data_IF_659509087906
#
_entry.id   IF_659509087906
#
_cell.length_a   1.000
_cell.length_b   1.000
_cell.length_c   1.000
_cell.angle_alpha   90.00
_cell.angle_beta   90.00
_cell.angle_gamma   90.00
#
_symmetry.space_group_name_H-M   'P 1'
#
loop_
_entity.id
_entity.type
_entity.pdbx_description
1 polymer ?
#
# COMPACT_ATOMS: atom_id res chain seq x y z
N UNK A 1 -3.83 -7.06 6.19
CA UNK A 1 -2.82 -7.17 6.23
C UNK A 1 -2.29 -8.26 4.72
N UNK A 2 -1.47 -7.87 3.97
CA UNK A 2 -1.76 -8.49 3.13
C UNK A 2 -0.20 -9.10 2.89
N UNK A 3 -0.04 -10.76 2.35
CA UNK A 3 1.38 -11.24 3.16
C UNK A 3 1.97 -11.43 1.71
N UNK A 4 2.96 -10.83 1.47
CA UNK A 4 4.15 -10.66 0.40
C UNK A 4 5.06 -11.79 -0.03
N UNK A 5 5.27 -12.73 1.24
CA UNK A 5 6.13 -13.74 1.39
C UNK A 5 7.56 -12.99 1.84
N UNK A 6 8.77 -13.73 1.05
CA UNK A 6 10.22 -13.29 1.08
C UNK A 6 10.14 -12.54 -0.17
N UNK A 7 10.37 -10.90 -0.06
CA UNK A 7 9.95 -9.94 -0.71
C UNK A 7 11.13 -9.51 -1.17
N UNK A 8 11.80 -9.97 -2.43
CA UNK A 8 13.37 -9.69 -3.19
C UNK A 8 13.33 -7.64 -3.62
N UNK A 9 14.03 -7.11 -3.27
CA UNK A 9 14.27 -5.80 -3.49
C UNK A 9 15.36 -5.54 -4.80
N UNK A 10 14.94 -4.12 -5.49
CA UNK A 10 15.70 -3.98 -6.50
C UNK A 10 17.36 -4.08 -6.56
N UNK A 11 17.82 -3.14 -5.43
CA UNK A 11 19.05 -2.90 -5.20
C UNK A 11 19.79 -4.69 -4.26
N UNK A 12 18.89 -5.26 -4.29
CA UNK A 12 18.91 -7.04 -4.07
C UNK A 12 18.51 -6.76 -2.40
N UNK A 13 19.17 -8.00 -1.57
CA UNK A 13 18.34 -8.37 -0.81
C UNK A 13 17.32 -9.03 -0.57
N UNK A 14 16.67 -9.03 0.58
CA UNK A 14 15.22 -10.25 0.51
C UNK A 14 14.57 -9.71 1.79
N UNK A 15 13.46 -9.06 2.02
CA UNK A 15 12.36 -8.85 3.02
C UNK A 15 12.06 -10.20 3.48
N UNK A 16 12.17 -11.21 4.70
CA UNK A 16 11.52 -12.02 4.82
C UNK A 16 10.04 -12.05 5.40
N UNK A 17 8.99 -12.76 5.33
CA UNK A 17 7.59 -12.75 5.56
C UNK A 17 7.51 -11.06 5.74
N UNK A 18 7.18 -10.57 4.32
CA UNK A 18 7.24 -8.97 4.03
C UNK A 18 5.82 -8.82 4.17
N UNK A 19 5.33 -8.40 4.95
CA UNK A 19 3.61 -8.02 4.78
C UNK A 19 3.28 -6.47 4.56
N UNK A 20 2.67 -5.89 3.74
CA UNK A 20 1.22 -5.13 3.89
C UNK A 20 0.77 -4.54 4.60
N UNK A 21 0.41 -3.62 5.52
CA UNK A 21 -1.02 -3.22 5.79
C UNK A 21 -2.13 -2.49 5.29
N UNK A 22 -3.24 -2.91 4.76
CA UNK A 22 -3.93 -1.88 3.78
C UNK A 22 -5.18 -1.57 4.41
N UNK A 23 -5.97 -0.37 4.16
CA UNK A 23 -7.21 -0.53 4.17
C UNK A 23 -7.83 -0.57 3.37
N UNK A 24 -9.39 -0.69 3.47
CA UNK A 24 -10.28 -0.50 1.64
C UNK A 24 -11.78 0.01 2.49
N UNK A 25 -11.68 0.75 1.34
CA UNK A 25 -13.44 1.46 1.66
C UNK A 25 -14.07 1.20 1.05
N UNK A 26 -15.68 0.85 1.15
CA UNK A 26 -16.67 0.74 -0.47
C UNK A 26 -16.60 -0.54 -0.92
N UNK A 27 -17.07 -0.34 -2.04
CA UNK A 27 -17.58 -1.66 -2.54
C UNK A 27 -17.12 -1.79 -4.01
N UNK A 28 -16.03 -3.02 -4.57
CA UNK A 28 -15.70 -2.49 -6.27
C UNK A 28 -16.99 -3.76 -7.08
N UNK A 29 -17.09 -2.61 -7.62
CA UNK A 29 -17.82 -2.71 -8.41
C UNK A 29 -18.35 -4.16 -9.43
N UNK A 30 -19.21 -4.82 -10.56
CA UNK A 30 -19.43 -5.91 -11.14
C UNK A 30 -18.04 -5.88 -12.01
N UNK A 31 -17.81 -4.71 -12.73
CA UNK A 31 -16.78 -4.73 -14.08
C UNK A 31 -15.23 -4.24 -13.36
N UNK A 32 -15.44 -4.18 -12.16
CA UNK A 32 -14.19 -3.91 -11.44
C UNK A 32 -13.16 -2.74 -11.59
N UNK A 33 -13.92 -1.42 -12.05
CA UNK A 33 -13.95 -0.46 -12.52
C UNK A 33 -13.45 0.63 -12.21
N UNK A 34 -14.18 0.26 -10.87
CA UNK A 34 -14.51 1.85 -10.10
C UNK A 34 -13.25 1.79 -8.53
N UNK A 35 -12.14 1.00 -8.55
CA UNK A 35 -11.15 1.02 -8.08
C UNK A 35 -10.25 2.32 -7.90
N UNK A 36 -9.92 2.80 -6.91
CA UNK A 36 -8.35 3.98 -6.39
C UNK A 36 -8.06 3.28 -4.97
N UNK A 37 -6.67 3.39 -5.74
CA UNK A 37 -5.25 3.51 -5.05
C UNK A 37 -4.86 4.87 -4.98
N UNK A 38 -4.78 4.33 -2.98
CA UNK A 38 -3.86 5.91 -2.45
C UNK A 38 -3.17 4.96 -1.87
N UNK A 39 -2.17 5.47 -1.69
CA UNK A 39 -0.24 5.61 -1.46
C UNK A 39 -0.26 6.56 0.08
N UNK A 40 0.55 6.56 1.17
CA UNK A 40 1.01 7.03 1.95
C UNK A 40 2.05 7.50 1.88
N UNK A 41 2.05 8.96 2.17
CA UNK A 41 3.01 9.79 1.93
C UNK A 41 4.01 9.64 3.24
N UNK A 42 5.40 10.00 3.80
CA UNK A 42 6.17 9.50 4.69
C UNK A 42 6.12 9.33 6.52
N UNK A 43 4.86 10.60 6.35
CA UNK A 43 4.48 10.28 8.09
C UNK A 43 3.26 10.19 8.17
N UNK A 44 2.51 10.02 6.98
CA UNK A 44 0.79 9.28 6.65
C UNK A 44 1.15 8.27 6.92
N UNK A 45 -0.14 7.58 7.75
CA UNK A 45 -0.59 6.02 7.85
C UNK A 45 -2.43 5.70 6.66
N UNK A 46 -2.57 4.80 6.95
CA UNK A 46 -3.97 4.81 6.20
C UNK A 46 -4.80 5.57 6.86
N UNK A 47 -5.13 5.38 8.27
CA UNK A 47 -6.08 6.00 9.10
C UNK A 47 -6.22 7.57 8.72
N UNK A 48 -4.54 8.54 8.46
CA UNK A 48 -4.79 9.62 8.18
C UNK A 48 -4.90 10.47 7.39
N UNK A 49 -4.51 9.45 6.00
CA UNK A 49 -5.29 9.60 4.41
C UNK A 49 -6.73 9.80 4.27
N UNK A 50 -7.39 8.40 5.27
CA UNK A 50 -8.89 8.37 5.10
C UNK A 50 -9.24 9.93 5.40
N UNK A 51 -8.70 10.48 6.52
CA UNK A 51 -8.95 11.36 7.40
C UNK A 51 -8.98 12.73 6.72
N UNK A 52 -8.01 12.87 5.79
CA UNK A 52 -7.81 14.19 5.15
C UNK A 52 -8.35 14.00 3.16
N UNK A 53 -8.79 13.02 3.04
CA UNK A 53 -8.88 12.85 1.72
C UNK A 53 -10.53 12.55 1.54
N UNK A 54 -10.53 11.75 2.27
CA UNK A 54 -11.89 10.50 1.78
C UNK A 54 -12.95 11.01 2.42
N UNK A 55 -14.09 11.37 2.00
CA UNK A 55 -15.05 11.63 2.36
C UNK A 55 -16.55 11.72 1.73
N UNK A 56 -18.15 11.46 1.78
CA UNK A 56 -18.99 11.43 0.95
C UNK A 56 -19.19 13.12 0.28
N UNK A 57 -19.36 12.98 -0.64
CA UNK A 57 -19.14 14.58 -1.93
C UNK A 57 -17.94 14.87 -2.10
N UNK A 58 -16.88 14.28 -1.84
CA UNK A 58 -15.76 14.25 -1.78
C UNK A 58 -15.12 13.79 -3.45
N UNK A 59 -14.07 14.07 -4.23
CA UNK A 59 -13.41 13.15 -5.33
C UNK A 59 -13.14 11.57 -4.76
N UNK A 60 -12.69 11.55 -3.66
CA UNK A 60 -12.29 10.38 -3.03
C UNK A 60 -13.83 9.87 -1.90
N UNK A 61 -14.39 9.16 -2.81
CA UNK A 61 -16.10 9.10 -2.21
C UNK A 61 -16.06 7.73 -2.08
N UNK A 62 -15.98 6.80 -0.72
CA UNK A 62 -16.16 5.56 -0.56
C UNK A 62 -17.68 4.75 -1.36
N UNK A 63 -18.60 6.02 -1.38
CA UNK A 63 -20.29 5.64 -1.68
C UNK A 63 -19.94 5.39 -2.95
N UNK A 64 -19.13 5.89 -3.66
CA UNK A 64 -18.74 5.62 -5.73
C UNK A 64 -17.83 5.04 -6.08
N UNK A 65 -16.70 4.46 -4.97
CA UNK A 65 -15.26 3.95 -5.44
C UNK A 65 -15.06 2.68 -4.90
N UNK A 66 -14.18 2.21 -4.50
CA UNK A 66 -13.37 1.02 -4.45
C UNK A 66 -12.16 1.76 -3.41
N UNK A 67 -12.00 2.23 -2.41
CA UNK A 67 -10.98 2.40 -2.12
C UNK A 67 -9.77 1.50 -1.63
N UNK A 68 -8.75 1.39 -1.98
CA UNK A 68 -7.69 1.02 -1.17
C UNK A 68 -6.58 1.79 -0.76
N UNK A 69 -6.13 1.58 0.11
CA UNK A 69 -5.10 2.93 1.17
C UNK A 69 -4.02 1.85 1.57
N UNK A 70 -3.15 2.21 0.64
CA UNK A 70 -1.60 0.71 1.02
C UNK A 70 -0.91 1.41 2.17
N UNK A 71 -0.57 1.33 3.17
CA UNK A 71 0.97 1.95 3.59
C UNK A 71 2.35 1.01 3.48
N UNK A 72 2.84 2.04 2.63
CA UNK A 72 4.42 1.82 2.52
C UNK A 72 5.31 0.74 3.43
N UNK A 73 5.92 0.02 2.63
CA UNK A 73 7.17 -0.57 3.07
C UNK A 73 8.16 0.36 3.95
N UNK A 74 8.24 0.31 5.27
CA UNK A 74 8.98 1.06 6.35
C UNK A 74 8.12 1.97 6.86
N UNK A 75 6.47 2.42 7.05
CA UNK A 75 5.85 3.37 7.45
C UNK A 75 5.21 3.05 8.61
N UNK A 76 5.72 2.00 9.48
CA UNK A 76 5.59 1.79 10.40
C UNK A 76 4.36 0.27 10.68
N UNK A 77 3.57 0.42 9.85
CA UNK A 77 2.10 -0.61 9.80
C UNK A 77 2.58 -1.53 8.71
N UNK A 78 3.41 -1.77 7.50
CA UNK A 78 3.79 -2.19 6.84
C UNK A 78 5.35 -3.23 7.43
N UNK A 79 5.49 -3.92 6.77
CA UNK A 79 7.09 -4.32 7.31
C UNK A 79 7.99 -3.18 7.34
N UNK A 80 8.33 -3.08 9.00
CA UNK A 80 9.49 -2.02 8.65
C UNK A 80 10.57 -2.18 9.87
N UNK A 81 11.62 -1.18 9.58
CA UNK A 81 12.74 -1.71 10.87
C UNK A 81 12.16 -1.83 12.42
N UNK A 82 11.46 -1.98 12.84
CA UNK A 82 11.32 -1.82 14.19
C UNK A 82 10.14 -3.09 14.02
N UNK A 83 9.38 -3.72 13.46
CA UNK A 83 8.46 -4.66 13.88
C UNK A 83 8.80 -6.15 13.16
N UNK A 84 10.31 -6.04 12.38
CA UNK A 84 10.62 -7.05 12.21
C UNK A 84 11.71 -7.65 13.06
N UNK A 85 12.12 -8.67 12.73
CA UNK A 85 13.05 -9.16 13.70
C UNK A 85 14.14 -10.60 13.03
N UNK A 86 14.94 -11.18 13.51
CA UNK A 86 16.67 -11.48 12.80
C UNK A 86 17.11 -10.11 12.27
N UNK A 87 17.80 -11.13 11.06
CA UNK A 87 19.07 -10.36 10.14
C UNK A 87 18.30 -8.91 9.50
N UNK A 88 17.51 -8.66 9.58
CA UNK A 88 16.99 -7.57 8.73
C UNK A 88 16.03 -5.85 9.74
N UNK A 89 16.64 -6.56 10.82
CA UNK A 89 15.86 -5.63 11.68
C UNK A 89 16.27 -4.47 12.29
N UNK A 90 15.76 -3.47 12.15
CA UNK A 90 16.67 -1.81 12.95
C UNK A 90 17.58 -1.89 12.11
N UNK A 91 19.09 -1.00 12.14
CA UNK A 91 19.91 -0.91 11.11
C UNK A 91 19.83 -1.41 10.18
N UNK A 92 19.66 -2.80 10.47
CA UNK A 92 20.47 -3.91 8.97
C UNK A 92 19.07 -4.22 8.15
N UNK A 93 18.11 -3.41 8.24
CA UNK A 93 16.85 -3.24 7.55
C UNK A 93 17.25 -2.87 6.02
N UNK A 94 16.83 -3.85 4.73
CA UNK A 94 17.59 -3.28 3.21
C UNK A 94 17.05 -2.36 3.22
N UNK A 95 17.50 -1.42 2.06
CA UNK A 95 17.32 -0.33 1.58
C UNK A 95 15.81 -0.85 0.51
N UNK A 96 14.86 0.12 0.87
CA UNK A 96 13.74 -0.16 0.39
C UNK A 96 13.56 1.31 -1.14
N UNK A 97 13.03 0.36 -2.16
CA UNK A 97 13.19 1.83 -3.45
C UNK A 97 11.62 1.82 -3.40
N UNK A 98 11.39 2.95 -4.16
CA UNK A 98 10.04 3.05 -4.27
C UNK A 98 9.43 2.52 -5.90
N UNK A 99 10.03 1.80 -6.46
CA UNK A 99 9.81 0.98 -7.53
C UNK A 99 9.51 -0.94 -6.48
N UNK A 100 10.29 -0.65 -5.56
CA UNK A 100 9.65 -1.96 -4.93
C UNK A 100 8.30 -1.78 -3.81
N UNK A 101 8.13 -0.51 -3.71
CA UNK A 101 6.67 -0.24 -2.81
C UNK A 101 5.66 -0.24 -3.99
N UNK A 102 6.05 -0.06 -5.53
CA UNK A 102 4.92 -0.04 -6.82
C UNK A 102 4.45 -1.55 -7.32
N UNK A 103 6.08 -2.54 -7.02
CA UNK A 103 5.50 -4.08 -7.16
C UNK A 103 4.78 -4.30 -6.08
N UNK A 104 5.17 -4.14 -4.94
CA UNK A 104 4.37 -4.98 -3.83
C UNK A 104 2.59 -4.48 -3.90
N UNK A 105 2.12 -3.14 -4.11
CA UNK A 105 1.30 -2.81 -4.02
C UNK A 105 0.39 -3.22 -5.15
N UNK A 106 1.15 -3.32 -6.74
CA UNK A 106 0.59 -3.94 -8.15
C UNK A 106 0.37 -5.71 -7.19
N UNK A 107 0.93 -6.10 -6.84
CA UNK A 107 0.53 -7.48 -5.91
C UNK A 107 -0.20 -7.76 -5.48
N UNK A 108 -0.69 -6.70 -4.74
CA UNK A 108 -1.61 -6.50 -3.94
C UNK A 108 -3.22 -6.61 -4.60
N UNK A 109 -2.85 -6.27 -5.43
CA UNK A 109 -4.01 -5.35 -6.34
C UNK A 109 -4.87 -6.35 -7.37
N UNK A 110 -3.46 -7.02 -7.85
CA UNK A 110 -3.67 -7.94 -9.01
C UNK A 110 -4.16 -9.60 -8.18
N UNK A 111 -3.47 -9.88 -7.41
CA UNK A 111 -3.64 -11.26 -6.58
C UNK A 111 -4.82 -10.96 -5.35
N UNK A 112 -4.77 -10.61 -4.95
CA UNK A 112 -5.99 -10.29 -3.66
C UNK A 112 -6.98 -9.84 -4.26
N UNK A 113 -7.12 -8.83 -5.33
CA UNK A 113 -8.56 -8.04 -5.58
C UNK A 113 -8.90 -8.16 -7.04
N UNK A 114 -7.59 -8.85 -7.71
CA UNK A 114 -7.89 -9.07 -9.29
C UNK A 114 -7.99 -8.06 -10.19
N UNK A 115 -7.52 -6.55 -9.55
CA UNK A 115 -7.68 -5.54 -10.79
C UNK A 115 -7.19 -5.64 -11.95
N UNK A 116 -7.83 -5.42 -12.96
CA UNK A 116 -6.52 -5.11 -14.07
C UNK A 116 -6.21 -3.55 -14.50
N UNK A 117 -7.21 -2.79 -13.70
CA UNK A 117 -7.46 -1.49 -14.27
C UNK A 117 -7.80 -0.76 -12.95
N UNK A 118 -7.24 0.44 -12.80
CA UNK A 118 -7.63 1.31 -11.59
C UNK A 118 -8.16 2.71 -12.21
N UNK A 119 -9.65 3.32 -11.78
CA UNK A 119 -10.05 4.58 -12.29
C UNK A 119 -9.24 5.37 -11.77
N UNK A 120 -8.42 5.68 -10.45
CA UNK A 120 -7.60 6.85 -10.14
C UNK A 120 -6.67 6.45 -9.44
N UNK A 121 -5.29 6.85 -9.15
CA UNK A 121 -4.24 6.68 -8.08
C UNK A 121 -3.83 7.85 -8.07
N UNK A 122 -3.61 8.19 -6.29
CA UNK A 122 -3.79 9.16 -5.87
C UNK A 122 -2.28 9.09 -4.69
N UNK A 123 -1.61 10.07 -5.00
CA UNK A 123 -0.39 10.17 -4.25
C UNK A 123 0.28 11.21 -3.78
N UNK A 124 0.42 11.85 -2.24
CA UNK A 124 1.70 13.07 -2.52
C UNK A 124 2.90 12.68 -1.75
N UNK A 125 3.87 13.82 -1.77
CA UNK A 125 4.93 13.61 -1.19
C UNK A 125 5.78 12.15 -1.88
N UNK A 126 6.22 11.48 -0.77
CA UNK A 126 6.74 10.28 -1.35
C UNK A 126 6.01 9.21 -1.56
N UNK A 127 4.50 9.32 -1.79
CA UNK A 127 3.62 8.49 -2.10
C UNK A 127 3.42 8.45 -3.48
N UNK A 128 3.73 9.15 -3.95
CA UNK A 128 3.66 10.18 -5.33
C UNK A 128 4.68 9.70 -6.28
#
# INVERSE_FOLDING_TARGET
MYDLGDFQLEEGGTIPDCQLAYATFGELNANKDNAILMTTWYSGTSKIMEQVYMGKGRAIDPDKHFIVIVNQIGNGLSTSPHNTSGPVSGPDFPHVRIGDDVRAQHQLLTEKFGLDSLALVVGGSMGA
#
